data_IF_595013270784
#
_entry.id   IF_595013270784
#
_cell.length_a   1.000
_cell.length_b   1.000
_cell.length_c   1.000
_cell.angle_alpha   90.00
_cell.angle_beta   90.00
_cell.angle_gamma   90.00
#
_symmetry.space_group_name_H-M   'P 1'
#
loop_
_entity.id
_entity.type
_entity.pdbx_description
1 polymer ?
#
# COMPACT_ATOMS: atom_id res chain seq x y z
N UNK A 1 6.50 -14.04 6.76
CA UNK A 1 6.28 -12.42 6.96
C UNK A 1 4.73 -12.59 6.62
N UNK A 2 3.88 -12.17 6.69
CA UNK A 2 2.30 -11.77 6.11
C UNK A 2 3.12 -10.04 5.97
N UNK A 3 2.61 -9.81 4.74
CA UNK A 3 2.96 -8.53 4.33
C UNK A 3 1.55 -7.85 3.39
N UNK A 4 0.87 -6.59 3.62
CA UNK A 4 -0.36 -6.04 2.48
C UNK A 4 0.51 -5.22 1.77
N UNK A 5 1.14 -6.00 0.36
CA UNK A 5 1.13 -5.00 -0.61
C UNK A 5 0.44 -4.51 -1.34
N UNK A 6 0.39 -3.28 -1.91
CA UNK A 6 -0.14 -2.68 -3.11
C UNK A 6 0.51 -2.15 -4.60
N UNK A 7 0.73 -2.45 -5.30
CA UNK A 7 1.29 -2.49 -6.20
C UNK A 7 0.33 -0.87 -7.86
N UNK A 8 0.59 -0.13 -8.02
CA UNK A 8 0.44 0.91 -9.06
C UNK A 8 1.21 0.48 -10.71
N UNK A 9 1.00 0.28 -11.25
CA UNK A 9 0.88 -0.26 -13.07
C UNK A 9 0.21 0.68 -13.47
N UNK A 10 1.13 0.67 -14.69
CA UNK A 10 0.65 1.79 -15.90
C UNK A 10 -0.15 0.38 -16.88
N UNK A 11 -1.48 0.32 -17.30
CA UNK A 11 -2.55 -0.30 -17.41
C UNK A 11 -1.76 -0.44 -19.26
N UNK A 12 -1.60 -1.22 -20.03
CA UNK A 12 -1.76 -1.45 -21.17
C UNK A 12 -2.70 -1.13 -22.32
N UNK A 13 -3.11 0.06 -22.91
CA UNK A 13 -3.86 -0.23 -23.76
C UNK A 13 -4.70 -0.68 -24.31
N UNK A 14 -4.06 -1.24 -25.10
CA UNK A 14 -4.21 -2.72 -26.19
C UNK A 14 -4.86 -3.77 -25.37
N UNK A 15 -4.55 -4.40 -24.69
CA UNK A 15 -4.22 -5.82 -23.65
C UNK A 15 -5.16 -5.46 -22.76
N UNK A 16 -5.18 -4.14 -22.47
CA UNK A 16 -5.49 -4.34 -20.61
C UNK A 16 -5.45 -4.89 -19.86
N UNK A 17 -4.20 -5.72 -19.98
CA UNK A 17 -2.90 -6.22 -18.79
C UNK A 17 -2.28 -5.15 -17.95
N UNK A 18 -1.99 -5.07 -16.97
CA UNK A 18 -1.09 -4.33 -15.71
C UNK A 18 0.36 -4.52 -16.66
N UNK A 19 1.08 -3.33 -16.88
CA UNK A 19 2.31 -3.24 -16.85
C UNK A 19 3.52 -3.44 -15.90
N UNK A 20 4.83 -3.57 -15.76
CA UNK A 20 5.35 -3.38 -14.56
C UNK A 20 5.00 -2.47 -13.62
N UNK A 21 4.73 -3.01 -12.60
CA UNK A 21 4.83 -1.48 -11.37
C UNK A 21 5.79 -0.63 -11.18
N UNK A 22 5.20 0.44 -10.93
CA UNK A 22 6.19 1.45 -10.63
C UNK A 22 6.07 2.09 -8.96
N UNK A 23 4.85 2.08 -8.45
CA UNK A 23 4.92 2.39 -7.36
C UNK A 23 4.47 0.58 -6.66
N UNK A 24 4.91 0.14 -5.54
CA UNK A 24 4.97 -0.79 -4.60
C UNK A 24 4.75 -0.22 -3.21
N UNK A 25 3.55 -0.26 -2.57
CA UNK A 25 3.38 0.04 -1.16
C UNK A 25 3.85 -1.57 -0.26
N UNK A 26 3.95 -1.31 0.80
CA UNK A 26 4.03 -2.65 1.59
C UNK A 26 4.07 -2.48 2.94
N UNK A 27 3.00 -2.90 3.80
CA UNK A 27 2.60 -2.96 4.85
C UNK A 27 2.55 -3.97 5.81
N UNK A 28 4.18 -3.89 6.69
CA UNK A 28 4.23 -5.09 7.38
C UNK A 28 3.10 -5.10 8.27
N UNK A 29 2.54 -6.83 8.98
CA UNK A 29 1.56 -7.48 9.97
C UNK A 29 2.25 -7.10 11.29
N UNK A 30 3.40 -7.18 11.39
CA UNK A 30 3.81 -7.62 12.98
C UNK A 30 5.06 -6.63 13.27
N UNK A 31 5.03 -5.76 14.36
CA UNK A 31 6.28 -5.97 15.45
C UNK A 31 7.43 -4.65 15.15
N UNK A 32 7.28 -4.31 14.08
CA UNK A 32 8.24 -2.70 13.12
C UNK A 32 7.27 -1.64 13.50
N UNK A 33 6.50 -1.42 14.00
CA UNK A 33 5.68 -0.05 13.66
C UNK A 33 5.64 -0.15 12.46
N UNK A 34 4.18 0.14 12.16
CA UNK A 34 2.77 0.33 11.10
C UNK A 34 3.28 1.42 9.96
N UNK A 35 4.78 1.72 9.70
CA UNK A 35 5.40 2.64 8.82
C UNK A 35 5.16 1.75 7.39
N UNK A 36 4.49 2.47 6.62
CA UNK A 36 4.36 2.02 5.29
C UNK A 36 5.58 2.03 4.46
N UNK A 37 6.68 0.82 3.74
CA UNK A 37 7.62 1.25 3.10
C UNK A 37 7.09 1.72 1.36
N UNK A 38 7.06 2.91 0.56
CA UNK A 38 6.99 2.63 -0.77
C UNK A 38 8.17 2.83 -1.50
N UNK A 39 7.90 1.90 -2.43
CA UNK A 39 9.14 1.46 -3.13
C UNK A 39 8.59 2.13 -4.40
N UNK A 40 9.63 3.14 -5.14
CA UNK A 40 9.49 3.83 -6.27
C UNK A 40 9.89 3.71 -7.38
N UNK A 41 9.60 2.42 -8.06
CA UNK A 41 10.24 1.56 -9.39
C UNK A 41 10.02 2.69 -10.53
N UNK A 42 11.42 3.32 -10.92
CA UNK A 42 11.41 4.36 -12.25
C UNK A 42 12.57 3.59 -12.82
N UNK A 43 11.84 2.66 -14.00
CA UNK A 43 12.70 3.02 -15.40
C UNK A 43 12.68 4.20 -16.36
N UNK A 44 12.07 5.29 -15.83
CA UNK A 44 12.15 6.73 -16.25
C UNK A 44 11.60 7.30 -15.56
N UNK A 45 11.38 8.57 -15.82
CA UNK A 45 10.17 9.84 -15.70
C UNK A 45 8.68 9.42 -15.96
N UNK A 46 7.92 9.66 -14.47
CA UNK A 46 6.50 9.38 -15.22
C UNK A 46 5.93 10.99 -14.27
N UNK A 47 4.89 11.28 -15.41
CA UNK A 47 3.99 11.72 -14.62
C UNK A 47 2.33 11.18 -14.25
N UNK A 48 2.82 11.29 -12.87
CA UNK A 48 1.54 10.70 -12.01
C UNK A 48 0.59 11.51 -11.81
N UNK A 49 -0.50 11.54 -12.27
CA UNK A 49 -1.70 12.55 -12.20
C UNK A 49 -1.69 12.99 -10.55
N UNK A 50 -1.96 13.51 -10.14
CA UNK A 50 -2.06 14.03 -8.29
C UNK A 50 -3.13 13.20 -7.97
N UNK A 51 -4.55 13.11 -8.23
CA UNK A 51 -5.89 12.47 -7.74
C UNK A 51 -5.32 10.82 -7.90
N UNK A 52 -4.66 10.39 -8.66
CA UNK A 52 -4.09 9.05 -8.38
C UNK A 52 -3.29 9.23 -7.26
N UNK A 53 -1.99 9.41 -7.04
CA UNK A 53 -1.08 9.83 -6.10
C UNK A 53 -1.80 9.78 -4.40
N UNK A 54 -3.03 10.88 -4.89
CA UNK A 54 -3.94 10.65 -3.54
C UNK A 54 -4.32 9.59 -3.31
N UNK A 55 -4.95 8.91 -3.94
CA UNK A 55 -6.23 8.05 -3.69
C UNK A 55 -5.00 6.42 -3.80
N UNK A 56 -3.91 6.37 -3.92
CA UNK A 56 -2.93 5.38 -3.76
C UNK A 56 -2.69 5.56 -2.49
N UNK A 57 -2.09 6.67 -1.48
CA UNK A 57 -1.99 7.16 -0.44
C UNK A 57 -3.09 7.10 0.72
N UNK A 58 -4.05 7.18 0.27
CA UNK A 58 -4.98 7.22 1.03
C UNK A 58 -5.60 5.31 1.23
N UNK A 59 -5.28 4.75 0.19
CA UNK A 59 -5.11 3.23 -0.04
C UNK A 59 -4.24 2.71 1.11
N UNK A 60 -3.17 3.49 0.90
CA UNK A 60 -2.53 2.45 2.12
C UNK A 60 -2.46 3.10 3.42
N UNK A 61 -3.16 4.64 3.82
CA UNK A 61 -3.65 4.66 4.82
C UNK A 61 -4.16 3.82 5.75
N UNK A 62 -5.33 3.67 5.09
CA UNK A 62 -6.62 2.76 5.50
C UNK A 62 -6.01 1.30 5.79
N UNK A 63 -4.85 0.77 5.29
CA UNK A 63 -4.42 -0.12 5.51
C UNK A 63 -3.63 -0.51 6.77
N UNK A 64 -2.86 0.91 6.61
CA UNK A 64 -1.82 0.85 8.13
C UNK A 64 -3.34 1.11 9.09
N UNK A 65 -4.23 1.40 8.83
CA UNK A 65 -5.73 2.30 10.77
C UNK A 65 -5.75 0.82 10.63
N UNK A 66 -6.40 -0.07 9.65
CA UNK A 66 -6.75 -1.42 9.87
C UNK A 66 -6.01 -2.09 10.91
N UNK A 67 -4.65 -2.28 10.50
CA UNK A 67 -3.92 -2.96 11.13
C UNK A 67 -3.70 -2.55 12.63
N UNK A 68 -3.37 -1.28 12.49
CA UNK A 68 -3.27 -0.40 14.06
C UNK A 68 -4.54 -0.70 15.03
N UNK A 69 -5.70 -0.94 14.11
CA UNK A 69 -6.43 -1.05 14.85
C UNK A 69 -7.18 -2.32 15.45
N UNK A 70 -6.10 -3.36 15.06
CA UNK A 70 -6.56 -4.72 15.33
C UNK A 70 -6.06 -5.31 16.85
N UNK A 71 -4.43 -4.25 17.38
CA UNK A 71 -4.03 -3.74 18.40
C UNK A 71 -4.42 -3.49 19.84
N UNK A 72 -5.89 -2.78 19.34
CA UNK A 72 -6.54 -2.13 20.36
C UNK A 72 -7.55 -2.79 20.88
N UNK A 73 -7.48 -3.89 20.34
CA UNK A 73 -9.23 -5.31 20.78
C UNK A 73 -8.65 -6.00 21.56
N UNK A 74 -7.47 -6.46 21.40
CA UNK A 74 -7.06 -7.76 22.29
C UNK A 74 -6.56 -7.23 24.15
N UNK A 75 -7.47 -6.42 24.46
CA UNK A 75 -7.21 -6.00 25.76
C UNK A 75 -8.33 -6.17 27.17
N UNK A 76 -9.32 -6.24 26.70
CA UNK A 76 -10.77 -6.54 27.30
C UNK A 76 -11.54 -8.34 27.16
N UNK A 77 -10.99 -9.21 27.49
CA UNK A 77 -11.94 -10.12 27.78
C UNK A 77 -11.56 -11.13 28.50
N UNK A 78 -11.19 -10.74 29.73
CA UNK A 78 -11.01 -11.26 30.99
C UNK A 78 -11.42 -10.64 32.42
N UNK A 79 -12.64 -10.66 32.81
CA UNK A 79 -12.67 -10.64 34.02
C UNK A 79 -14.58 -11.74 34.26
#
# INVERSE_FOLDING_TARGET
MDAWCMELSEANAVTRLPGPAFLVAVVPDEDMGPEPTIHVGSTGERDIPYEVMRWFMAKVAEQVEQRGAGLIETGRHGT
#
